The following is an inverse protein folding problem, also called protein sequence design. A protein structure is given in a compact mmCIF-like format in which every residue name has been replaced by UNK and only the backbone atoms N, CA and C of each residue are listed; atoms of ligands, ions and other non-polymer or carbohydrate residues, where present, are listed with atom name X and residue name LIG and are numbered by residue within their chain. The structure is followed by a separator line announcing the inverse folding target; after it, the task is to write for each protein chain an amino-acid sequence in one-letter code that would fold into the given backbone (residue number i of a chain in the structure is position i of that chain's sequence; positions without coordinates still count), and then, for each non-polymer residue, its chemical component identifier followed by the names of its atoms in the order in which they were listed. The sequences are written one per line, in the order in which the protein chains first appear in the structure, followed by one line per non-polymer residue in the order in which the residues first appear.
data_IF_706334886716
#
_entry.id   IF_706334886716
#
_cell.length_a   1.000
_cell.length_b   1.000
_cell.length_c   1.000
_cell.angle_alpha   90.00
_cell.angle_beta   90.00
_cell.angle_gamma   90.00
#
_symmetry.space_group_name_H-M   'P 1'
#
loop_
_entity.id
_entity.type
_entity.pdbx_description
1 polymer ?
#
# COMPACT_ATOMS: atom_id res chain seq x y z
N UNK A 1 -6.01 0.70 9.99
CA UNK A 1 -5.65 2.53 9.87
C UNK A 1 -6.31 2.85 9.09
N UNK A 2 -7.46 4.08 8.46
CA UNK A 2 -7.88 4.66 7.93
C UNK A 2 -7.54 5.95 7.21
N UNK A 3 -7.87 6.03 5.67
CA UNK A 3 -7.38 6.57 4.29
C UNK A 3 -8.43 6.99 3.68
N UNK A 4 -8.66 8.39 3.27
CA UNK A 4 -9.65 8.89 2.16
C UNK A 4 -9.27 8.64 0.89
N UNK A 5 -10.66 7.70 0.36
CA UNK A 5 -10.71 6.75 -0.73
C UNK A 5 -9.77 7.54 -1.71
N UNK A 6 -10.40 9.26 -2.14
CA UNK A 6 -10.21 10.17 -2.85
C UNK A 6 -8.49 10.55 -2.99
N UNK A 7 -7.81 10.87 -1.61
CA UNK A 7 -6.55 11.23 -1.43
C UNK A 7 -5.64 9.74 -2.07
N UNK A 8 -5.94 8.57 -1.52
CA UNK A 8 -5.23 7.33 -1.45
C UNK A 8 -5.30 6.97 -3.20
N UNK A 9 -6.11 7.16 -3.73
CA UNK A 9 -6.69 6.93 -5.13
C UNK A 9 -5.40 8.30 -5.76
N UNK A 10 -5.87 9.07 -5.98
CA UNK A 10 -4.70 10.16 -5.99
C UNK A 10 -3.15 10.08 -5.82
N UNK A 11 -2.77 9.60 -4.86
CA UNK A 11 -1.83 9.51 -4.69
C UNK A 11 -1.19 8.25 -5.15
N UNK A 12 -1.33 7.28 -5.84
CA UNK A 12 -1.52 5.98 -6.76
C UNK A 12 -1.54 6.50 -7.93
N UNK A 13 -1.86 6.94 -8.75
CA UNK A 13 -2.11 7.42 -9.99
C UNK A 13 -1.06 8.12 -10.11
N UNK A 14 -0.87 9.35 -9.63
CA UNK A 14 0.57 10.10 -9.81
C UNK A 14 1.49 9.51 -9.26
N UNK A 15 1.74 8.01 -9.20
CA UNK A 15 3.14 7.34 -8.36
C UNK A 15 3.01 6.02 -9.17
N UNK A 16 4.10 5.96 -10.32
CA UNK A 16 4.22 4.99 -10.98
C UNK A 16 4.70 3.58 -10.65
N UNK A 17 5.55 3.63 -9.08
CA UNK A 17 6.11 2.84 -8.56
C UNK A 17 4.82 1.84 -7.68
N UNK A 18 3.46 2.17 -8.02
CA UNK A 18 2.27 1.32 -7.25
C UNK A 18 1.48 1.05 -7.74
N UNK A 19 0.99 -0.24 -7.90
CA UNK A 19 -0.31 -0.95 -8.72
C UNK A 19 -1.05 -0.88 -7.74
N UNK A 20 -2.52 -0.67 -7.99
CA UNK A 20 -3.56 -1.44 -7.35
C UNK A 20 -4.54 -2.30 -8.39
N UNK A 21 -5.45 -3.10 -7.35
CA UNK A 21 -6.46 -3.82 -7.77
C UNK A 21 -7.84 -3.35 -7.13
N UNK A 22 -8.70 -3.32 -7.61
CA UNK A 22 -9.92 -3.35 -6.81
C UNK A 22 -11.18 -4.54 -6.94
N UNK A 23 -11.37 -5.33 -6.00
CA UNK A 23 -11.99 -6.79 -6.10
C UNK A 23 -13.29 -6.61 -5.39
N UNK A 24 -14.13 -6.27 -5.81
CA UNK A 24 -15.41 -5.94 -4.91
C UNK A 24 -15.02 -4.83 -3.65
N UNK A 25 -15.22 -5.02 -2.43
CA UNK A 25 -14.84 -4.20 -1.35
C UNK A 25 -13.09 -4.05 -1.36
N UNK A 26 -12.54 -4.89 -1.85
CA UNK A 26 -11.33 -4.74 -1.01
C UNK A 26 -10.37 -3.99 -2.61
N UNK A 27 -9.58 -3.68 -1.53
CA UNK A 27 -8.28 -3.08 -2.77
C UNK A 27 -6.96 -3.84 -2.01
N UNK A 28 -6.32 -3.74 -3.30
CA UNK A 28 -4.92 -4.61 -2.88
C UNK A 28 -3.81 -3.26 -3.82
N UNK A 29 -3.07 -2.83 -2.60
CA UNK A 29 -2.20 -1.98 -3.47
C UNK A 29 -1.10 -3.15 -3.33
N UNK A 30 0.08 -2.85 -4.63
CA UNK A 30 1.40 -3.34 -5.02
C UNK A 30 2.28 -2.21 -4.52
N UNK A 31 3.36 -2.25 -3.94
CA UNK A 31 4.44 -1.07 -4.27
C UNK A 31 5.86 -1.87 -4.58
N UNK A 32 6.18 -1.65 -5.22
CA UNK A 32 7.92 -1.89 -5.86
C UNK A 32 9.07 -0.75 -6.22
N UNK A 33 9.91 -1.03 -5.95
CA UNK A 33 10.72 0.22 -6.26
C UNK A 33 12.18 -0.28 -6.16
N UNK A 34 13.38 0.01 -7.15
CA UNK A 34 14.69 -0.41 -6.78
C UNK A 34 15.09 -0.31 -5.82
N UNK A 35 15.04 0.92 -4.87
CA UNK A 35 15.73 0.87 -3.35
C UNK A 35 15.11 0.30 -2.47
N UNK A 36 13.86 -0.17 -2.54
CA UNK A 36 13.36 -1.47 -1.66
C UNK A 36 14.13 -2.60 -1.61
N UNK A 37 14.29 -2.93 -3.41
CA UNK A 37 15.36 -4.77 -3.81
C UNK A 37 16.28 -4.20 -3.40
N UNK A 38 16.88 -2.97 -3.59
CA UNK A 38 18.01 -2.71 -3.20
C UNK A 38 18.82 -2.61 -1.23
N UNK A 39 17.50 -2.35 -0.85
CA UNK A 39 17.51 -2.82 0.86
C UNK A 39 17.49 -3.85 1.18
N UNK A 40 16.77 -4.58 0.51
CA UNK A 40 16.67 -6.24 0.81
C UNK A 40 17.56 -7.20 0.07
N UNK A 41 18.38 -6.98 -0.73
CA UNK A 41 19.16 -7.41 -1.70
C UNK A 41 18.67 -8.54 -3.04
N UNK A 42 17.38 -8.18 -2.95
CA UNK A 42 16.48 -9.09 -3.95
C UNK A 42 15.05 -8.70 -4.06
N UNK A 43 14.59 -9.13 -5.14
CA UNK A 43 13.01 -8.39 -5.98
C UNK A 43 12.68 -8.16 -4.32
N UNK A 44 11.37 -7.68 -4.12
CA UNK A 44 11.02 -7.11 -3.04
C UNK A 44 9.92 -6.47 -3.78
N UNK A 45 8.16 -6.81 -2.68
CA UNK A 45 6.93 -5.74 -2.99
C UNK A 45 6.27 -6.11 -1.50
N UNK A 46 5.81 -4.61 -0.87
CA UNK A 46 5.30 -4.18 -0.56
C UNK A 46 3.69 -4.40 -0.59
N UNK A 47 2.91 -4.92 -0.05
CA UNK A 47 1.49 -5.36 -0.82
C UNK A 47 0.67 -4.99 0.59
N UNK A 48 -0.42 -3.65 -0.07
CA UNK A 48 -1.50 -3.38 1.34
C UNK A 48 -3.07 -4.06 0.73
N UNK A 49 -3.51 -4.83 1.95
CA UNK A 49 -4.83 -4.91 2.00
C UNK A 49 -5.33 -3.74 2.79
N UNK A 50 -6.36 -3.09 2.04
CA UNK A 50 -7.59 -2.89 2.71
C UNK A 50 -9.00 -2.99 2.19
N UNK A 51 -10.03 -2.74 2.99
CA UNK A 51 -11.54 -2.54 2.93
C UNK A 51 -11.42 -1.46 2.27
N UNK A 52 -12.50 -1.24 1.03
CA UNK A 52 -13.51 -0.06 0.55
C UNK A 52 -14.60 0.35 1.85
N UNK A 53 -14.95 1.26 2.28
CA UNK A 53 -15.76 1.21 3.30
C UNK A 53 -16.54 3.23 2.87
N UNK A 54 -17.51 3.18 2.24
CA UNK A 54 -18.10 4.52 1.48
C UNK A 54 -16.79 5.10 0.99
N UNK A 55 -16.26 6.40 1.38
CA UNK A 55 -15.25 7.25 1.08
C UNK A 55 -14.19 6.96 1.52
N UNK A 56 -13.89 5.96 2.11
CA UNK A 56 -12.94 5.45 2.80
C UNK A 56 -12.42 4.52 2.87
N UNK A 57 -10.79 4.24 3.01
CA UNK A 57 -10.81 2.37 3.26
C UNK A 57 -9.79 2.00 4.10
N UNK A 58 -10.30 1.25 5.08
CA UNK A 58 -9.69 0.50 6.02
C UNK A 58 -8.67 -0.29 5.82
N UNK A 59 -7.25 0.28 5.38
CA UNK A 59 -6.19 -0.62 5.70
C UNK A 59 -5.97 -1.67 6.72
N UNK A 60 -6.14 -2.89 6.17
CA UNK A 60 -6.25 -4.29 7.28
C UNK A 60 -4.90 -4.76 7.49
N UNK A 61 -4.55 -5.27 6.60
CA UNK A 61 -3.28 -5.45 6.13
C UNK A 61 -1.85 -4.85 5.47
N UNK A 62 -0.66 -5.70 5.63
CA UNK A 62 0.25 -5.13 4.60
C UNK A 62 1.24 -6.64 4.96
N UNK A 63 1.78 -7.05 3.76
CA UNK A 63 3.19 -7.72 3.45
C UNK A 63 4.24 -7.60 2.82
N UNK A 64 5.40 -8.05 3.19
CA UNK A 64 6.73 -7.81 2.86
C UNK A 64 6.81 -9.21 1.57
N UNK A 65 6.18 -9.44 0.66
CA UNK A 65 6.75 -10.63 -0.53
C UNK A 65 7.69 -10.47 -1.25
N UNK A 66 8.88 -11.29 -1.05
CA UNK A 66 10.19 -11.65 -1.47
C UNK A 66 10.29 -13.00 -1.81
N UNK A 67 10.96 -13.55 -3.09
CA UNK A 67 11.15 -14.60 -3.72
C UNK A 67 9.68 -15.51 -3.75
N UNK A 68 8.65 -14.92 -3.58
CA UNK A 68 7.34 -16.07 -3.16
C UNK A 68 6.84 -16.14 -2.32
N UNK A 69 7.55 -15.96 -0.95
CA UNK A 69 6.87 -15.94 0.20
C UNK A 69 6.55 -14.96 0.75
N UNK A 70 5.36 -14.83 1.01
CA UNK A 70 4.98 -13.46 1.79
C UNK A 70 4.90 -13.14 3.75
N UNK A 71 5.28 -12.40 4.30
CA UNK A 71 5.88 -12.11 5.68
C UNK A 71 4.51 -11.07 5.84
N UNK A 72 3.95 -10.59 7.18
CA UNK A 72 2.76 -10.26 7.48
C UNK A 72 3.90 -9.13 7.96
N UNK A 73 3.34 -7.97 7.98
CA UNK A 73 3.98 -7.00 8.61
C UNK A 73 3.16 -5.89 9.38
N UNK A 74 3.84 -5.38 10.82
CA UNK A 74 3.01 -4.55 11.25
C UNK A 74 2.49 -3.54 10.43
N UNK A 75 1.12 -3.08 10.32
CA UNK A 75 0.81 -1.80 9.73
C UNK A 75 1.23 -1.02 10.34
N UNK A 76 1.16 -0.47 11.79
CA UNK A 76 1.94 0.89 12.12
C UNK A 76 2.97 1.68 11.74
N UNK A 77 3.62 0.20 10.79
CA UNK A 77 5.17 0.70 9.93
C UNK A 77 4.48 1.71 8.25
N UNK A 78 3.30 1.10 8.10
CA UNK A 78 2.59 2.21 7.30
C UNK A 78 2.37 3.52 7.82
N UNK A 79 2.70 4.09 8.88
CA UNK A 79 2.10 5.19 9.93
C UNK A 79 2.58 6.67 8.91
N UNK A 80 3.82 6.53 8.59
CA UNK A 80 4.52 8.11 7.72
C UNK A 80 4.40 7.72 6.33
N UNK A 81 3.50 6.80 5.76
CA UNK A 81 3.21 6.68 4.18
C UNK A 81 1.94 7.08 4.45
N UNK A 82 1.32 6.59 5.66
CA UNK A 82 -0.62 7.71 5.60
C UNK A 82 -0.56 9.04 6.11
N UNK A 83 0.47 9.29 6.56
CA UNK A 83 0.47 10.92 7.19
C UNK A 83 0.64 11.76 5.47
N UNK A 84 2.26 11.15 5.12
CA UNK A 84 2.08 11.89 3.40
C UNK A 84 0.80 11.95 2.76
N UNK A 85 -0.02 10.68 2.36
CA UNK A 85 -1.29 10.73 1.75
C UNK A 85 -2.36 11.81 2.33
N UNK A 86 -2.41 11.77 3.74
CA UNK A 86 -3.22 12.23 4.39
C UNK A 86 -3.13 14.09 4.24
N UNK A 87 -2.09 14.31 3.97
CA UNK A 87 -1.49 15.88 3.39
C UNK A 87 -1.55 16.06 2.58
N UNK A 88 -2.25 15.36 1.52
CA UNK A 88 -2.52 15.91 0.33
C UNK A 88 -3.61 16.38 -0.08
N UNK A 89 -3.55 18.12 -0.57
CA UNK A 89 -4.64 19.34 -0.62
C UNK A 89 -5.19 18.80 -1.88
#
# INVERSE_FOLDING_TARGET
MIVSKEKLMRFLRKNNLYKYEVMGDTLKISYMSGALSEKMRESAEIVILGKIIDENILIEKAFLVREGISEEIDIEVLGTWLELINSIK
#
